data_IF_507148011780
#
_entry.id   IF_507148011780
#
_cell.length_a   1.000
_cell.length_b   1.000
_cell.length_c   1.000
_cell.angle_alpha   90.00
_cell.angle_beta   90.00
_cell.angle_gamma   90.00
#
_symmetry.space_group_name_H-M   'P 1'
#
loop_
_entity.id
_entity.type
_entity.pdbx_description
1 polymer ?
#
# COMPACT_ATOMS: atom_id res chain seq x y z
N UNK A 1 22.48 -57.50 11.65
CA UNK A 1 23.48 -57.03 12.46
C UNK A 1 24.87 -56.52 11.09
N UNK A 2 25.02 -55.88 10.96
CA UNK A 2 26.39 -54.70 10.39
C UNK A 2 27.22 -55.61 8.69
N UNK A 3 27.22 -55.08 8.25
CA UNK A 3 28.19 -53.34 7.77
C UNK A 3 27.94 -53.10 5.99
N UNK A 4 28.34 -51.66 5.77
CA UNK A 4 29.06 -50.99 4.87
C UNK A 4 29.00 -49.67 5.48
N UNK A 5 30.31 -48.83 5.71
CA UNK A 5 30.77 -47.72 6.09
C UNK A 5 31.73 -47.34 4.90
N UNK A 6 31.19 -46.55 4.64
CA UNK A 6 32.81 -45.64 3.52
C UNK A 6 32.30 -43.90 3.66
N UNK A 7 32.95 -43.27 4.10
CA UNK A 7 33.26 -42.00 3.78
C UNK A 7 33.77 -41.61 2.72
N UNK A 8 33.36 -40.00 1.98
CA UNK A 8 33.93 -39.49 0.75
C UNK A 8 34.30 -37.73 1.23
N UNK A 9 35.23 -37.40 1.54
CA UNK A 9 35.29 -36.35 1.79
C UNK A 9 36.21 -35.72 0.07
N UNK A 10 35.53 -34.40 -0.13
CA UNK A 10 36.52 -33.95 -1.24
C UNK A 10 35.50 -32.33 -1.88
N UNK A 11 35.65 -31.51 -1.28
CA UNK A 11 36.60 -30.34 -0.79
C UNK A 11 35.90 -29.39 -1.99
N UNK A 12 35.79 -28.24 -1.77
CA UNK A 12 36.12 -26.59 -2.81
C UNK A 12 34.79 -26.03 -3.06
N UNK A 13 33.94 -25.68 -2.77
CA UNK A 13 33.35 -24.20 -3.19
C UNK A 13 32.75 -23.54 -2.26
N UNK A 14 33.84 -22.21 -1.50
CA UNK A 14 33.72 -21.25 -0.95
C UNK A 14 33.12 -19.92 -2.30
N UNK A 15 31.73 -20.53 -1.84
CA UNK A 15 31.31 -19.06 -3.17
C UNK A 15 30.48 -18.33 -1.44
N UNK A 16 31.22 -17.20 -1.66
CA UNK A 16 31.04 -15.81 -0.78
C UNK A 16 29.96 -15.10 -1.54
N UNK A 17 28.89 -15.67 -1.85
CA UNK A 17 27.46 -14.62 -2.37
C UNK A 17 27.15 -13.38 -1.42
N UNK A 18 27.82 -12.64 -1.28
CA UNK A 18 27.15 -11.41 -0.89
C UNK A 18 25.98 -11.56 -0.95
N UNK A 19 25.45 -12.01 0.72
CA UNK A 19 23.60 -11.68 1.31
C UNK A 19 23.84 -10.02 1.36
N UNK A 20 23.86 -9.56 -0.09
CA UNK A 20 23.61 -8.15 -0.56
C UNK A 20 21.75 -8.00 -1.63
N UNK A 21 21.51 -9.23 -0.82
CA UNK A 21 20.20 -9.75 -1.79
C UNK A 21 19.09 -8.80 -1.13
N UNK A 22 18.89 -7.65 -1.50
CA UNK A 22 17.45 -6.78 -1.98
C UNK A 22 16.16 -7.39 -1.24
N UNK A 23 16.76 -7.18 0.34
CA UNK A 23 15.43 -6.48 1.44
C UNK A 23 14.82 -5.80 1.18
N UNK A 24 15.03 -5.12 -0.25
CA UNK A 24 13.41 -3.85 -0.51
C UNK A 24 12.34 -4.83 0.11
N UNK A 25 12.63 -4.65 2.25
CA UNK A 25 11.18 -4.76 2.71
C UNK A 25 10.77 -2.94 2.05
N UNK A 26 9.53 -2.93 1.64
CA UNK A 26 8.63 -2.29 1.73
C UNK A 26 8.27 -1.99 2.76
N UNK A 27 8.81 -1.34 3.58
CA UNK A 27 8.59 -0.49 4.98
C UNK A 27 7.60 0.49 4.08
N UNK A 28 6.62 0.13 4.26
CA UNK A 28 5.35 1.05 4.50
C UNK A 28 6.22 1.74 5.94
N UNK A 29 6.98 2.68 5.73
CA UNK A 29 7.45 3.88 6.98
C UNK A 29 5.74 5.32 6.73
N UNK A 30 4.94 4.39 7.61
CA UNK A 30 3.75 5.04 8.25
C UNK A 30 4.75 6.24 8.70
N UNK A 31 4.32 7.47 7.88
CA UNK A 31 4.80 8.44 8.21
C UNK A 31 4.25 8.62 9.75
N UNK A 32 4.92 7.84 11.07
CA UNK A 32 5.12 8.45 12.39
C UNK A 32 5.54 9.69 12.31
N UNK A 33 4.85 10.74 12.08
CA UNK A 33 5.48 12.15 12.63
C UNK A 33 6.19 11.93 13.98
N UNK A 34 7.48 11.88 13.53
CA UNK A 34 8.66 12.33 14.79
C UNK A 34 8.78 13.83 15.06
N UNK A 35 7.87 13.69 15.88
CA UNK A 35 7.62 15.00 16.81
C UNK A 35 6.31 14.88 17.48
N UNK A 36 6.39 14.56 18.72
CA UNK A 36 5.72 14.20 19.54
C UNK A 36 5.21 14.72 20.31
N UNK A 37 5.02 16.49 20.01
CA UNK A 37 4.33 17.33 20.96
C UNK A 37 2.64 17.76 20.24
N UNK A 38 2.52 17.35 19.09
CA UNK A 38 0.78 17.79 18.23
C UNK A 38 0.11 16.47 18.17
N UNK A 39 0.13 15.38 19.02
CA UNK A 39 -0.96 14.18 19.43
C UNK A 39 -2.24 14.92 19.85
N UNK A 40 -2.06 16.20 20.22
CA UNK A 40 -3.71 17.13 20.34
C UNK A 40 -5.01 17.79 19.23
N UNK A 41 -3.91 17.50 18.01
CA UNK A 41 -4.74 17.69 16.83
C UNK A 41 -4.82 16.70 16.07
N UNK A 42 -5.08 15.40 16.06
CA UNK A 42 -5.72 14.37 15.50
C UNK A 42 -7.83 14.66 16.36
N UNK A 43 -8.06 16.04 16.63
CA UNK A 43 -9.54 15.61 16.22
C UNK A 43 -10.19 15.90 15.18
N UNK A 44 -11.38 14.72 15.08
CA UNK A 44 -11.72 14.32 13.76
C UNK A 44 -12.48 15.56 13.04
N UNK A 45 -12.58 15.88 11.74
CA UNK A 45 -12.97 16.96 11.32
C UNK A 45 -14.49 17.10 11.54
N UNK A 46 -14.74 17.88 12.51
CA UNK A 46 -16.45 17.86 13.03
C UNK A 46 -17.46 18.27 11.43
N UNK A 47 -18.48 18.08 11.76
CA UNK A 47 -19.35 18.53 10.71
C UNK A 47 -19.50 17.23 9.51
N UNK A 48 -18.01 16.20 8.92
CA UNK A 48 -18.10 16.01 7.71
C UNK A 48 -18.57 14.50 7.79
N UNK A 49 -19.13 13.97 8.85
CA UNK A 49 -19.38 12.52 9.41
C UNK A 49 -21.12 12.87 8.67
N UNK A 50 -21.75 14.14 8.72
CA UNK A 50 -22.98 13.97 8.27
C UNK A 50 -22.97 14.96 6.67
N UNK A 51 -22.12 14.89 6.27
CA UNK A 51 -22.50 15.14 4.51
C UNK A 51 -22.57 14.81 3.91
N UNK A 52 -22.89 13.97 2.78
CA UNK A 52 -23.48 13.17 1.94
C UNK A 52 -21.69 12.66 1.19
N UNK A 53 -21.81 11.68 0.73
CA UNK A 53 -21.02 11.02 0.23
C UNK A 53 -20.99 11.22 -1.11
N UNK A 54 -19.97 11.71 -1.62
CA UNK A 54 -19.66 12.49 -3.17
C UNK A 54 -19.22 10.99 -3.78
N UNK A 55 -19.42 10.84 -5.00
CA UNK A 55 -18.57 10.07 -6.11
C UNK A 55 -16.75 10.24 -6.09
N UNK A 56 -16.12 9.29 -5.79
CA UNK A 56 -14.89 9.62 -6.46
C UNK A 56 -14.44 10.58 -7.10
N UNK A 57 -15.08 10.67 -8.36
CA UNK A 57 -14.78 11.56 -9.86
C UNK A 57 -14.93 13.10 -9.34
N UNK A 58 -16.01 13.08 -8.73
CA UNK A 58 -16.41 14.99 -8.32
C UNK A 58 -15.89 15.03 -7.17
N UNK A 59 -15.49 14.48 -5.91
CA UNK A 59 -14.26 15.10 -5.22
C UNK A 59 -13.28 15.22 -5.33
N UNK A 60 -12.41 14.54 -6.71
CA UNK A 60 -11.33 14.67 -7.61
C UNK A 60 -11.13 15.71 -8.51
N UNK A 61 -12.01 16.43 -8.58
CA UNK A 61 -12.54 17.50 -9.83
C UNK A 61 -12.10 18.84 -9.00
N UNK A 62 -12.00 18.70 -8.05
CA UNK A 62 -10.60 20.36 -7.06
C UNK A 62 -9.20 20.08 -7.18
N UNK A 63 -8.76 18.95 -7.53
CA UNK A 63 -7.37 18.46 -7.82
C UNK A 63 -7.14 18.60 -8.94
N UNK A 64 -7.64 18.54 -9.74
CA UNK A 64 -6.88 18.70 -11.17
C UNK A 64 -6.04 19.74 -11.89
N UNK A 65 -5.76 20.27 -10.75
CA UNK A 65 -4.89 21.88 -11.08
C UNK A 65 -3.55 21.39 -10.24
N UNK A 66 -3.32 20.66 -9.25
CA UNK A 66 -2.73 20.42 -7.97
C UNK A 66 -1.97 18.61 -8.75
N UNK A 67 -2.51 17.64 -9.51
CA UNK A 67 -2.52 16.37 -8.92
C UNK A 67 -2.51 16.05 -10.72
N UNK A 68 -1.56 15.93 -11.88
CA UNK A 68 -1.39 15.30 -12.86
C UNK A 68 -2.66 14.38 -13.07
N UNK A 69 -2.99 14.27 -14.03
CA UNK A 69 -3.90 13.17 -14.90
C UNK A 69 -4.81 12.57 -13.41
N UNK A 70 -5.17 13.04 -12.52
CA UNK A 70 -5.61 12.57 -11.27
C UNK A 70 -7.03 12.09 -11.70
N UNK A 71 -7.66 12.26 -13.01
CA UNK A 71 -8.97 11.60 -13.56
C UNK A 71 -9.05 10.58 -14.10
N UNK A 72 -7.60 10.43 -15.09
CA UNK A 72 -7.59 9.11 -15.29
C UNK A 72 -7.41 7.70 -14.01
N UNK A 73 -5.98 7.97 -13.25
CA UNK A 73 -6.35 7.64 -11.88
C UNK A 73 -7.23 7.12 -11.59
N UNK A 74 -8.26 8.01 -11.51
CA UNK A 74 -9.31 7.58 -10.37
C UNK A 74 -10.32 6.59 -11.17
N UNK A 75 -10.37 7.06 -12.79
CA UNK A 75 -11.29 6.02 -13.76
C UNK A 75 -10.16 4.29 -13.53
N UNK A 76 -8.87 4.25 -13.50
CA UNK A 76 -8.34 3.22 -13.42
C UNK A 76 -8.51 2.20 -12.14
N UNK A 77 -8.98 3.57 -10.33
CA UNK A 77 -8.99 2.96 -9.41
C UNK A 77 -10.62 1.86 -9.35
N UNK A 78 -11.06 3.09 -10.09
CA UNK A 78 -13.13 2.37 -10.31
C UNK A 78 -12.96 1.29 -11.31
N UNK A 79 -12.30 1.24 -12.47
CA UNK A 79 -12.37 -0.10 -13.13
C UNK A 79 -11.85 -1.02 -12.11
N UNK A 80 -10.65 -0.98 -11.47
CA UNK A 80 -10.49 -2.07 -10.47
C UNK A 80 -11.08 -2.84 -9.31
N UNK A 81 -11.92 -1.99 -9.30
CA UNK A 81 -12.98 -1.75 -8.03
C UNK A 81 -14.15 -2.76 -7.92
N UNK A 82 -14.56 -3.71 -7.47
CA UNK A 82 -15.56 -4.62 -7.94
C UNK A 82 -16.64 -3.52 -7.73
N UNK A 83 -17.85 -3.51 -8.17
CA UNK A 83 -19.13 -2.88 -8.07
C UNK A 83 -19.64 -3.10 -6.91
N UNK A 84 -19.49 -4.15 -6.09
CA UNK A 84 -20.03 -4.46 -4.64
C UNK A 84 -19.25 -5.12 -4.32
N UNK A 85 -18.47 -4.16 -3.29
CA UNK A 85 -17.28 -4.85 -2.20
C UNK A 85 -18.00 -5.77 -1.59
N UNK A 86 -16.75 -6.55 -0.70
CA UNK A 86 -17.62 -7.90 0.07
C UNK A 86 -17.03 -6.80 1.54
N UNK A 87 -16.72 -5.28 1.72
CA UNK A 87 -17.20 -5.10 3.05
C UNK A 87 -18.10 -4.50 3.18
N UNK A 88 -18.95 -3.37 4.01
CA UNK A 88 -19.62 -2.21 4.09
C UNK A 88 -19.38 -1.11 3.14
N UNK A 89 -18.45 -0.93 2.52
CA UNK A 89 -18.20 0.29 2.03
C UNK A 89 -18.89 0.47 0.54
N UNK A 90 -19.17 1.41 0.08
CA UNK A 90 -19.87 1.84 -0.74
C UNK A 90 -18.16 1.53 -2.19
N UNK A 91 -18.46 1.18 -3.79
CA UNK A 91 -17.42 1.05 -4.45
C UNK A 91 -16.78 2.75 -4.63
N UNK A 92 -17.21 3.88 -4.70
CA UNK A 92 -16.59 4.88 -4.72
C UNK A 92 -15.32 4.70 -3.25
N UNK A 93 -16.34 4.75 -2.16
CA UNK A 93 -15.31 4.75 -0.57
C UNK A 93 -14.16 3.73 -1.00
N UNK A 94 -14.64 2.18 -1.18
CA UNK A 94 -13.21 1.06 -2.00
C UNK A 94 -11.99 2.13 -2.96
N UNK A 95 -13.06 2.12 -4.24
CA UNK A 95 -11.93 2.66 -5.19
C UNK A 95 -10.81 4.02 -4.41
N UNK A 96 -11.47 4.69 -3.79
CA UNK A 96 -10.68 5.27 -2.82
C UNK A 96 -9.37 5.33 -2.11
N UNK A 97 -9.37 4.04 -1.70
CA UNK A 97 -8.78 3.39 -1.18
C UNK A 97 -7.63 2.98 -1.74
N UNK A 98 -8.09 2.42 -3.51
CA UNK A 98 -7.09 2.13 -4.16
C UNK A 98 -6.41 3.08 -5.03
N UNK A 99 -7.05 4.16 -4.92
CA UNK A 99 -6.39 5.58 -5.50
C UNK A 99 -5.48 5.77 -4.54
N UNK A 100 -5.83 5.79 -3.44
CA UNK A 100 -4.15 6.31 -2.45
C UNK A 100 -3.57 5.09 -2.51
N UNK A 101 -3.34 4.09 -2.81
CA UNK A 101 -2.55 2.61 -2.53
C UNK A 101 -2.10 2.37 -3.75
N UNK A 102 -2.09 2.56 -4.91
CA UNK A 102 -1.76 2.31 -5.80
C UNK A 102 -0.41 3.37 -6.57
N UNK A 103 0.22 2.44 -7.23
CA UNK A 103 1.92 3.24 -8.34
C UNK A 103 1.02 4.69 -8.70
N UNK A 104 1.79 5.75 -8.28
CA UNK A 104 1.67 7.16 -9.39
C UNK A 104 2.81 7.53 -10.30
#
# INVERSE_FOLDING_TARGET
MNKLHVWSTSRDYERTTNDNEFMIRRRNSRLLIKDTDDLNSLDPIIGYAQEPILPLHDACVPLISIIPDILHYVSIALEHTPDMPSDDLTRDESASIRLYTMEW
#
